data_IF_090154196880
#
_entry.id   IF_090154196880
#
_cell.length_a   1.000
_cell.length_b   1.000
_cell.length_c   1.000
_cell.angle_alpha   90.00
_cell.angle_beta   90.00
_cell.angle_gamma   90.00
#
_symmetry.space_group_name_H-M   'P 1'
#
loop_
_entity.id
_entity.type
_entity.pdbx_description
1 polymer ?
#
# COMPACT_ATOMS: atom_id res chain seq x y z
N UNK A 1 64.17 16.29 -7.16
CA UNK A 1 62.87 15.19 -7.36
C UNK A 1 61.42 16.11 -7.66
N UNK A 2 61.25 16.45 -8.40
CA UNK A 2 60.01 17.41 -8.65
C UNK A 2 59.04 16.05 -9.28
N UNK A 3 57.82 16.25 -8.35
CA UNK A 3 57.07 15.18 -8.60
C UNK A 3 56.05 15.97 -9.68
N UNK A 4 55.69 15.74 -10.78
CA UNK A 4 54.90 15.81 -12.29
C UNK A 4 53.67 15.62 -11.68
N UNK A 5 52.74 16.22 -11.37
CA UNK A 5 51.20 15.94 -11.06
C UNK A 5 50.58 16.51 -11.89
N UNK A 6 50.46 15.07 -13.53
CA UNK A 6 49.89 15.19 -14.68
C UNK A 6 48.06 15.42 -13.87
N UNK A 7 47.63 16.39 -14.25
CA UNK A 7 45.87 16.90 -13.95
C UNK A 7 45.46 15.71 -14.93
N UNK A 8 44.55 15.10 -14.46
CA UNK A 8 44.01 13.59 -15.00
C UNK A 8 42.67 15.06 -15.00
N UNK A 9 42.54 15.32 -15.73
CA UNK A 9 41.07 16.02 -16.64
C UNK A 9 40.95 15.27 -17.41
N UNK A 10 39.78 14.51 -16.66
CA UNK A 10 38.66 14.00 -17.40
C UNK A 10 38.27 14.59 -18.70
N UNK A 11 38.59 14.10 -19.78
CA UNK A 11 38.26 14.46 -21.29
C UNK A 11 36.61 14.53 -21.58
N UNK A 12 36.24 15.73 -21.69
CA UNK A 12 34.22 15.53 -21.76
C UNK A 12 33.84 14.57 -22.59
N UNK A 13 34.42 13.65 -23.43
CA UNK A 13 33.75 12.69 -23.68
C UNK A 13 33.38 11.24 -22.05
N UNK A 14 34.08 11.37 -21.22
CA UNK A 14 34.01 10.54 -19.85
C UNK A 14 32.61 10.93 -19.27
N UNK A 15 32.73 12.62 -19.01
CA UNK A 15 31.69 13.09 -18.18
C UNK A 15 30.43 13.03 -19.26
N UNK A 16 30.42 13.19 -20.42
CA UNK A 16 29.02 12.55 -21.53
C UNK A 16 28.81 10.90 -21.14
N UNK A 17 29.58 10.08 -21.04
CA UNK A 17 29.46 8.83 -20.53
C UNK A 17 28.56 8.89 -19.38
N UNK A 18 29.60 9.55 -18.44
CA UNK A 18 28.85 9.19 -17.19
C UNK A 18 27.30 9.64 -16.98
N UNK A 19 27.04 10.63 -17.53
CA UNK A 19 25.78 11.54 -18.07
C UNK A 19 24.91 10.69 -18.61
N UNK A 20 25.52 9.86 -19.34
CA UNK A 20 24.34 8.80 -20.39
C UNK A 20 24.21 7.92 -19.35
N UNK A 21 24.83 7.41 -18.85
CA UNK A 21 24.86 6.08 -17.90
C UNK A 21 24.10 6.19 -16.67
N UNK A 22 24.42 7.51 -15.90
CA UNK A 22 22.96 8.02 -14.86
C UNK A 22 21.90 7.97 -15.23
N UNK A 23 21.77 8.31 -17.20
CA UNK A 23 19.95 8.11 -17.28
C UNK A 23 19.34 6.94 -16.80
N UNK A 24 20.19 5.72 -16.82
CA UNK A 24 19.75 4.55 -17.62
C UNK A 24 19.37 4.21 -16.06
N UNK A 25 19.40 4.96 -15.00
CA UNK A 25 19.27 4.20 -13.53
C UNK A 25 18.06 5.41 -12.69
N UNK A 26 17.65 6.29 -13.81
CA UNK A 26 17.05 7.56 -12.99
C UNK A 26 15.57 6.97 -12.75
N UNK A 27 14.90 7.43 -11.21
CA UNK A 27 13.78 6.55 -10.92
C UNK A 27 13.18 7.04 -11.33
N UNK A 28 12.55 8.27 -12.49
CA UNK A 28 11.62 8.91 -13.39
C UNK A 28 11.60 8.07 -14.19
N UNK A 29 12.43 6.80 -14.89
CA UNK A 29 11.96 5.90 -15.44
C UNK A 29 11.12 4.45 -15.03
N UNK A 30 10.96 4.21 -13.71
CA UNK A 30 10.15 3.22 -13.30
C UNK A 30 8.91 3.89 -13.33
N UNK A 31 7.75 2.52 -14.05
CA UNK A 31 6.63 3.17 -13.93
C UNK A 31 6.20 3.28 -12.80
N UNK A 32 6.11 2.31 -11.50
CA UNK A 32 5.94 2.22 -10.46
C UNK A 32 6.20 3.60 -9.37
N UNK A 33 7.09 4.96 -10.16
CA UNK A 33 7.02 6.39 -9.61
C UNK A 33 5.98 7.13 -10.06
N UNK A 34 5.91 7.11 -11.43
CA UNK A 34 4.68 7.71 -12.42
C UNK A 34 3.18 7.26 -12.36
N UNK A 35 3.13 7.74 -11.21
CA UNK A 35 1.62 7.78 -10.69
C UNK A 35 0.61 8.47 -11.69
N UNK A 36 1.11 9.74 -11.67
CA UNK A 36 0.22 10.33 -13.40
C UNK A 36 0.57 9.62 -14.77
N UNK A 37 0.95 9.61 -15.31
CA UNK A 37 1.56 8.43 -16.22
C UNK A 37 0.34 7.77 -16.42
N UNK A 38 0.58 6.76 -14.99
CA UNK A 38 -0.37 5.09 -15.03
C UNK A 38 -2.08 6.20 -15.25
N UNK A 39 -2.10 7.20 -14.35
CA UNK A 39 -3.84 7.87 -14.69
C UNK A 39 -3.93 7.78 -15.83
N UNK A 40 -3.04 8.81 -16.67
CA UNK A 40 -3.45 9.10 -18.82
C UNK A 40 -3.45 7.94 -19.09
N UNK A 41 -2.37 7.12 -18.81
CA UNK A 41 -2.65 5.50 -19.62
C UNK A 41 -4.04 5.16 -19.74
N UNK A 42 -4.30 4.82 -18.21
CA UNK A 42 -5.38 4.42 -17.69
C UNK A 42 -7.22 4.78 -18.31
N UNK A 43 -6.86 6.34 -17.94
CA UNK A 43 -8.56 6.96 -18.39
C UNK A 43 -8.53 7.96 -19.64
N UNK A 44 -7.62 8.30 -20.38
CA UNK A 44 -7.18 8.56 -21.75
C UNK A 44 -7.03 7.68 -23.29
N UNK A 45 -5.96 6.85 -22.85
CA UNK A 45 -5.87 6.20 -24.01
C UNK A 45 -6.91 5.09 -24.38
N UNK A 46 -7.18 5.43 -25.82
CA UNK A 46 -8.45 4.44 -25.88
C UNK A 46 -8.31 2.95 -26.20
N UNK A 47 -8.58 1.81 -25.98
CA UNK A 47 -8.77 0.41 -26.22
C UNK A 47 -8.93 0.33 -27.70
N UNK A 48 -9.47 0.82 -28.42
CA UNK A 48 -8.99 0.41 -30.24
C UNK A 48 -7.98 1.01 -30.96
N UNK A 49 -7.61 0.63 -31.88
CA UNK A 49 -6.02 1.22 -32.52
C UNK A 49 -6.24 1.94 -33.27
N UNK A 50 -7.41 2.13 -34.14
CA UNK A 50 -8.30 3.45 -34.78
C UNK A 50 -8.26 4.71 -34.15
N UNK A 51 -9.00 4.63 -32.83
CA UNK A 51 -8.86 5.35 -31.26
C UNK A 51 -7.63 5.91 -31.04
N UNK A 52 -6.43 5.08 -31.31
CA UNK A 52 -5.67 5.80 -30.36
C UNK A 52 -4.87 6.45 -31.17
N UNK A 53 -5.08 5.85 -32.68
CA UNK A 53 -4.23 6.94 -33.74
C UNK A 53 -5.07 8.59 -34.15
N UNK A 54 -5.81 8.42 -33.52
CA UNK A 54 -7.23 9.44 -33.82
C UNK A 54 -6.81 10.43 -33.03
N UNK A 55 -6.40 9.77 -31.70
CA UNK A 55 -6.13 10.77 -29.73
C UNK A 55 -4.80 11.01 -29.76
N UNK A 56 -4.01 10.31 -30.30
CA UNK A 56 -2.44 10.66 -30.60
C UNK A 56 -2.19 11.60 -30.26
N UNK A 57 -2.27 13.17 -31.05
CA UNK A 57 -2.10 14.37 -30.88
C UNK A 57 -2.42 14.87 -29.31
N UNK A 58 -3.77 14.38 -28.67
CA UNK A 58 -4.04 14.95 -27.72
C UNK A 58 -3.13 14.34 -26.32
N UNK A 59 -3.49 12.81 -26.37
CA UNK A 59 -2.88 11.77 -24.83
C UNK A 59 -1.24 12.00 -25.04
N UNK A 60 -0.63 12.11 -26.20
CA UNK A 60 1.22 12.15 -26.02
C UNK A 60 1.01 13.44 -25.54
N UNK A 61 1.20 14.59 -25.65
CA UNK A 61 1.04 16.22 -24.80
C UNK A 61 1.06 15.81 -23.58
N UNK A 62 -0.25 15.01 -23.24
CA UNK A 62 -0.56 15.18 -21.79
C UNK A 62 0.19 13.91 -21.23
N UNK A 63 0.49 12.75 -21.35
CA UNK A 63 1.15 11.87 -20.91
C UNK A 63 2.59 12.71 -20.78
N UNK A 64 3.06 13.38 -21.77
CA UNK A 64 4.67 13.64 -21.67
C UNK A 64 4.41 14.94 -20.50
N UNK A 65 3.20 16.29 -20.15
CA UNK A 65 3.40 16.86 -19.15
C UNK A 65 3.20 16.20 -17.67
N UNK A 66 2.27 14.93 -18.01
CA UNK A 66 2.04 13.66 -16.32
C UNK A 66 3.20 13.55 -16.38
N UNK A 67 4.07 12.79 -16.81
CA UNK A 67 5.76 12.31 -16.71
C UNK A 67 6.49 13.46 -16.24
N UNK A 68 6.40 14.40 -16.70
CA UNK A 68 7.22 15.63 -15.93
C UNK A 68 6.69 15.93 -14.80
N UNK A 69 5.14 15.89 -14.15
CA UNK A 69 4.50 16.01 -13.03
C UNK A 69 5.49 15.22 -12.11
N UNK A 70 5.50 13.65 -12.49
CA UNK A 70 5.59 12.60 -11.25
C UNK A 70 7.49 13.06 -11.36
N UNK A 71 7.96 13.24 -12.23
CA UNK A 71 9.59 13.39 -11.88
C UNK A 71 9.84 14.47 -10.82
N UNK A 72 9.09 15.34 -11.31
CA UNK A 72 9.93 16.27 -11.07
C UNK A 72 9.12 17.24 -9.69
N UNK A 73 7.69 16.21 -9.64
CA UNK A 73 6.68 17.22 -8.34
C UNK A 73 6.51 15.92 -7.58
N UNK A 74 5.75 14.81 -8.00
CA UNK A 74 4.75 13.35 -7.09
C UNK A 74 6.09 12.64 -6.62
N UNK A 75 6.90 12.30 -7.20
CA UNK A 75 7.85 11.63 -6.76
C UNK A 75 8.76 11.96 -5.81
N UNK A 76 9.60 13.43 -5.90
CA UNK A 76 10.05 14.09 -4.82
C UNK A 76 9.32 14.01 -3.62
N UNK A 77 8.21 14.52 -3.40
CA UNK A 77 7.36 14.46 -2.64
C UNK A 77 6.78 12.95 -1.46
N UNK A 78 7.04 11.89 -2.67
CA UNK A 78 7.01 11.21 -2.51
C UNK A 78 7.65 9.97 -1.62
N UNK A 79 9.32 10.48 -1.74
CA UNK A 79 11.04 10.43 -1.06
C UNK A 79 10.99 11.34 0.22
N UNK A 80 10.02 12.32 0.57
CA UNK A 80 10.23 13.59 1.95
C UNK A 80 10.52 11.84 3.17
N UNK A 81 9.31 11.42 3.29
CA UNK A 81 9.35 10.53 4.70
C UNK A 81 11.13 9.60 4.41
N UNK A 82 11.38 9.43 3.69
CA UNK A 82 12.18 8.47 3.30
C UNK A 82 13.08 8.73 3.68
N UNK A 83 14.12 10.65 3.01
CA UNK A 83 14.63 10.96 3.05
C UNK A 83 14.68 11.72 4.90
N UNK A 84 14.17 12.31 5.34
CA UNK A 84 13.86 12.15 6.79
C UNK A 84 14.80 11.04 7.28
N UNK A 85 13.87 9.62 7.62
CA UNK A 85 14.46 8.58 7.94
C UNK A 85 16.34 8.27 7.88
N UNK A 86 16.39 8.66 6.51
CA UNK A 86 17.65 8.90 6.11
C UNK A 86 18.79 9.84 7.00
N UNK A 87 18.45 10.91 7.05
CA UNK A 87 18.66 11.67 8.06
C UNK A 87 19.23 11.76 9.24
N UNK A 88 18.09 11.23 9.71
CA UNK A 88 17.91 10.42 11.06
C UNK A 88 18.81 9.61 11.03
N UNK A 89 18.86 8.59 10.87
CA UNK A 89 19.86 7.32 11.00
C UNK A 89 21.47 8.28 10.57
N UNK A 90 21.40 8.50 9.77
CA UNK A 90 22.96 9.32 9.38
C UNK A 90 23.50 10.58 10.46
N UNK A 91 22.65 11.02 11.01
CA UNK A 91 23.23 12.19 11.73
C UNK A 91 22.54 11.97 13.60
N UNK A 92 21.36 11.64 13.76
CA UNK A 92 21.00 11.47 14.72
C UNK A 92 21.23 9.96 15.91
N UNK A 93 21.12 9.39 14.83
CA UNK A 93 21.88 7.64 15.66
C UNK A 93 23.21 7.88 16.48
N UNK A 94 22.94 7.52 17.48
CA UNK A 94 24.02 7.17 18.51
C UNK A 94 24.95 6.18 18.65
N UNK A 95 25.98 5.88 18.74
CA UNK A 95 26.49 4.74 19.52
C UNK A 95 26.70 4.50 20.86
N UNK A 96 26.43 3.74 21.54
CA UNK A 96 26.26 3.41 23.05
C UNK A 96 27.66 3.76 23.70
N UNK A 97 28.81 3.53 23.05
CA UNK A 97 29.71 3.92 23.33
C UNK A 97 30.30 5.51 23.28
N UNK A 98 29.82 6.07 22.92
CA UNK A 98 30.47 7.39 22.99
C UNK A 98 30.02 7.96 24.56
N UNK A 99 30.24 9.01 25.01
CA UNK A 99 29.79 10.02 26.14
C UNK A 99 29.19 10.80 26.19
N UNK A 100 27.99 11.25 27.05
CA UNK A 100 26.95 12.19 27.31
C UNK A 100 27.24 13.70 26.55
N UNK A 101 28.67 13.85 27.08
CA UNK A 101 29.12 15.43 26.78
C UNK A 101 29.46 15.22 25.39
N UNK A 102 30.22 14.72 24.61
CA UNK A 102 30.47 14.04 23.38
C UNK A 102 28.95 14.60 22.56
N UNK A 103 27.66 13.55 23.29
CA UNK A 103 27.02 13.68 22.41
C UNK A 103 25.97 15.11 22.98
N UNK A 104 26.23 16.03 23.62
CA UNK A 104 25.05 16.88 24.03
C UNK A 104 26.14 18.17 22.81
N UNK A 105 27.64 18.19 23.00
CA UNK A 105 28.26 18.53 21.77
C UNK A 105 28.09 18.73 20.94
N UNK A 106 27.78 17.86 20.33
CA UNK A 106 27.62 17.50 18.97
C UNK A 106 26.35 17.82 18.31
N UNK A 107 25.37 18.31 19.10
CA UNK A 107 24.16 18.36 18.73
C UNK A 107 23.99 19.74 18.06
N UNK A 108 24.95 20.79 18.36
CA UNK A 108 24.70 21.67 17.60
C UNK A 108 25.17 22.04 16.12
N UNK A 109 26.13 21.30 15.94
CA UNK A 109 27.20 20.95 14.26
C UNK A 109 25.63 19.60 13.75
N UNK A 110 25.21 18.61 14.36
CA UNK A 110 24.24 17.93 13.46
C UNK A 110 22.65 18.72 13.29
N UNK A 111 22.06 19.56 14.05
CA UNK A 111 21.30 20.12 13.59
C UNK A 111 21.68 21.41 12.40
N UNK A 112 23.16 22.07 12.64
CA UNK A 112 23.65 22.41 11.59
C UNK A 112 23.45 21.73 10.19
N UNK A 113 23.68 20.42 10.00
CA UNK A 113 23.70 19.38 8.85
C UNK A 113 23.11 18.74 8.65
N UNK A 114 22.06 18.84 9.15
CA UNK A 114 20.76 17.84 8.86
C UNK A 114 20.11 18.39 7.97
N UNK A 115 20.06 19.78 7.60
CA UNK A 115 19.17 20.95 6.38
C UNK A 115 19.98 19.68 4.96
N UNK A 116 21.46 19.75 4.77
CA UNK A 116 22.29 19.58 3.84
C UNK A 116 22.18 18.03 3.83
N UNK A 117 22.02 16.94 4.78
CA UNK A 117 22.10 15.88 4.74
C UNK A 117 21.06 15.02 4.00
N UNK A 118 19.69 16.10 4.39
CA UNK A 118 18.45 16.14 4.10
C UNK A 118 17.85 16.28 2.76
N UNK A 119 18.23 17.63 2.36
CA UNK A 119 18.55 17.71 0.63
C UNK A 119 19.57 16.62 0.09
N UNK A 120 20.46 16.47 0.52
CA UNK A 120 21.20 15.02 -0.11
C UNK A 120 20.60 13.72 -0.26
N UNK A 121 20.08 13.59 0.85
CA UNK A 121 19.01 12.36 0.72
C UNK A 121 18.09 12.15 0.08
N UNK A 122 17.39 13.22 0.34
CA UNK A 122 16.51 13.41 -0.73
C UNK A 122 16.18 13.86 -2.41
N UNK A 123 17.15 14.22 -2.53
CA UNK A 123 17.73 14.47 -4.10
C UNK A 123 18.44 13.01 -4.83
N UNK A 124 18.80 12.53 -3.96
CA UNK A 124 19.58 11.02 -4.16
C UNK A 124 18.54 9.73 -4.44
N UNK A 125 17.68 10.23 -3.89
CA UNK A 125 16.52 9.03 -3.69
C UNK A 125 15.82 9.56 -4.61
N UNK A 126 15.24 11.01 -5.02
CA UNK A 126 14.78 11.35 -5.93
C UNK A 126 15.15 10.82 -7.36
N UNK A 127 16.82 11.01 -7.41
CA UNK A 127 17.36 10.82 -8.70
C UNK A 127 17.75 9.40 -9.22
N UNK A 128 18.09 8.85 -8.20
CA UNK A 128 18.60 7.71 -8.35
C UNK A 128 18.03 6.17 -8.17
N UNK A 129 16.93 6.59 -6.83
CA UNK A 129 16.26 5.44 -6.05
C UNK A 129 15.09 5.28 -7.08
N UNK A 130 14.98 3.99 -8.09
CA UNK A 130 13.87 3.37 -8.74
C UNK A 130 13.62 2.54 -7.96
N UNK A 131 12.63 2.55 -7.00
CA UNK A 131 11.79 1.13 -6.19
C UNK A 131 12.30 0.71 -5.80
N UNK A 132 12.94 0.36 -4.74
CA UNK A 132 12.97 -0.46 -3.69
C UNK A 132 11.95 -0.73 -3.12
N UNK A 133 11.26 -2.18 -3.08
CA UNK A 133 10.12 -2.59 -2.42
C UNK A 133 10.07 -2.18 -0.81
N UNK A 134 9.50 -1.81 -0.21
CA UNK A 134 9.46 -1.98 0.88
C UNK A 134 10.09 -2.78 1.98
N UNK A 135 11.37 -2.95 2.42
CA UNK A 135 12.54 -3.87 2.99
C UNK A 135 12.09 -5.07 2.72
N UNK A 136 12.77 -6.00 2.04
CA UNK A 136 13.03 -7.36 2.49
C UNK A 136 13.71 -7.05 3.78
N UNK A 137 12.46 -7.32 4.48
CA UNK A 137 12.77 -6.79 6.46
C UNK A 137 13.38 -8.17 6.03
N UNK A 138 14.78 -8.59 6.81
CA UNK A 138 15.59 -9.56 6.78
C UNK A 138 14.44 -10.56 8.09
N UNK A 139 14.09 -12.02 7.71
CA UNK A 139 13.63 -12.70 8.58
C UNK A 139 14.59 -12.90 10.10
N UNK A 140 13.47 -12.16 10.87
CA UNK A 140 13.82 -12.63 12.24
C UNK A 140 14.48 -13.66 13.06
N UNK A 141 16.05 -13.25 13.13
CA UNK A 141 16.97 -14.58 13.73
C UNK A 141 15.54 -15.27 14.88
N UNK A 142 15.93 -16.46 14.49
CA UNK A 142 14.85 -17.58 15.54
C UNK A 142 13.72 -17.55 14.73
N UNK A 143 13.22 -17.18 13.81
CA UNK A 143 11.79 -17.47 12.81
C UNK A 143 11.91 -19.05 12.57
N UNK A 144 10.91 -19.37 12.44
CA UNK A 144 10.42 -21.01 12.24
C UNK A 144 10.51 -21.15 10.74
N UNK A 145 11.61 -22.19 10.02
CA UNK A 145 11.43 -22.49 8.57
C UNK A 145 10.35 -23.48 8.35
N UNK A 146 9.21 -22.82 7.45
CA UNK A 146 8.37 -23.17 6.99
C UNK A 146 7.33 -22.44 5.79
N UNK A 147 6.17 -23.21 5.74
CA UNK A 147 5.22 -22.25 4.72
C UNK A 147 4.61 -21.72 5.57
N UNK A 148 3.39 -20.98 5.19
CA UNK A 148 2.50 -20.18 6.18
C UNK A 148 1.66 -20.94 6.56
N UNK A 149 0.95 -22.22 6.10
CA UNK A 149 0.55 -23.36 6.62
C UNK A 149 0.89 -23.99 7.92
N UNK A 150 2.31 -24.14 7.48
CA UNK A 150 2.94 -24.79 8.77
C UNK A 150 2.92 -23.72 10.00
N UNK A 151 3.65 -22.79 9.76
CA UNK A 151 3.42 -21.93 10.85
C UNK A 151 2.06 -21.86 11.56
N UNK A 152 0.63 -21.58 10.88
CA UNK A 152 -0.45 -21.62 11.21
C UNK A 152 -0.84 -23.06 11.94
N UNK A 153 -0.38 -24.37 11.61
CA UNK A 153 -0.59 -25.75 12.47
C UNK A 153 0.20 -25.49 13.62
N UNK A 154 1.51 -25.09 13.63
CA UNK A 154 2.36 -24.72 14.67
C UNK A 154 1.64 -23.63 15.94
N UNK A 155 0.87 -22.57 15.48
CA UNK A 155 0.24 -21.37 16.11
C UNK A 155 1.58 -20.38 16.23
N UNK A 156 2.41 -20.44 15.35
CA UNK A 156 3.84 -19.67 15.71
C UNK A 156 3.32 -18.23 15.20
N UNK A 157 2.59 -17.78 16.09
CA UNK A 157 2.11 -16.09 15.88
C UNK A 157 3.27 -15.21 15.24
N UNK A 158 4.35 -14.97 15.80
CA UNK A 158 5.03 -14.07 15.40
C UNK A 158 5.84 -14.60 13.62
N UNK A 159 5.64 -16.06 13.50
CA UNK A 159 5.86 -15.92 11.64
C UNK A 159 4.88 -15.85 10.89
N UNK A 160 3.67 -16.03 11.09
CA UNK A 160 2.27 -15.83 10.66
C UNK A 160 2.01 -14.11 10.67
N UNK A 161 2.28 -13.28 12.12
CA UNK A 161 2.39 -11.90 11.56
C UNK A 161 3.38 -11.42 10.86
N UNK A 162 4.55 -11.51 10.38
CA UNK A 162 5.66 -11.64 9.72
C UNK A 162 5.05 -12.18 7.86
N UNK A 163 4.52 -13.31 7.75
CA UNK A 163 3.99 -13.84 6.54
C UNK A 163 2.76 -12.64 6.37
N UNK A 164 1.55 -12.85 6.77
CA UNK A 164 0.79 -11.53 6.83
C UNK A 164 1.01 -9.95 6.88
N UNK A 165 2.07 -9.51 7.50
CA UNK A 165 2.48 -8.16 7.13
C UNK A 165 2.99 -8.04 5.20
N UNK A 166 3.65 -9.26 4.50
CA UNK A 166 4.17 -9.31 3.40
C UNK A 166 2.93 -9.78 2.25
N UNK A 167 2.31 -10.02 3.08
CA UNK A 167 0.52 -9.99 2.10
C UNK A 167 0.73 -10.18 0.01
N UNK A 168 1.01 -11.20 -0.44
CA UNK A 168 1.44 -10.98 -1.83
C UNK A 168 1.00 -10.71 -3.29
N UNK A 169 -0.83 -10.77 -2.83
CA UNK A 169 -1.27 -11.90 -3.17
C UNK A 169 -1.62 -12.51 -3.23
N UNK A 170 -0.67 -13.65 -4.03
CA UNK A 170 -0.53 -14.96 -4.06
C UNK A 170 -0.22 -15.70 -2.47
N UNK A 171 0.18 -15.43 -1.71
CA UNK A 171 0.75 -15.91 -0.28
C UNK A 171 0.30 -15.11 1.10
N UNK A 172 -0.52 -15.79 1.96
CA UNK A 172 -1.17 -16.77 2.17
C UNK A 172 -1.94 -17.26 1.39
N UNK A 173 -2.68 -18.32 1.06
CA UNK A 173 -3.76 -18.90 0.73
C UNK A 173 -5.23 -18.40 1.08
N UNK A 174 -6.42 -18.31 0.40
CA UNK A 174 -7.49 -17.68 0.84
C UNK A 174 -7.84 -18.61 2.09
N UNK A 175 -8.05 -19.94 1.40
CA UNK A 175 -8.35 -20.83 2.49
C UNK A 175 -7.41 -21.32 3.89
N UNK A 176 -5.86 -20.24 4.19
CA UNK A 176 -5.40 -20.14 5.59
C UNK A 176 -5.73 -18.97 5.83
N UNK A 177 -5.99 -17.95 5.00
CA UNK A 177 -6.84 -16.73 5.49
C UNK A 177 -7.64 -17.15 6.42
N UNK A 178 -9.07 -17.34 5.63
CA UNK A 178 -9.94 -17.93 6.11
C UNK A 178 -10.06 -18.43 8.00
N UNK A 179 -8.99 -19.84 8.04
CA UNK A 179 -8.97 -20.65 8.91
C UNK A 179 -7.73 -19.75 10.00
N UNK A 180 -6.74 -18.43 10.10
CA UNK A 180 -6.22 -17.89 10.56
C UNK A 180 -7.75 -16.69 11.22
N UNK A 181 -8.40 -16.30 10.33
CA UNK A 181 -9.28 -15.71 10.72
C UNK A 181 -10.44 -16.30 12.03
N UNK A 182 -10.53 -17.04 12.05
CA UNK A 182 -11.07 -18.34 12.27
C UNK A 182 -11.13 -18.80 13.92
N UNK A 183 -9.28 -19.02 13.81
CA UNK A 183 -8.94 -19.49 14.90
C UNK A 183 -8.34 -18.19 15.82
N UNK A 184 -8.00 -17.28 15.49
CA UNK A 184 -7.66 -15.87 16.19
C UNK A 184 -8.79 -14.55 16.67
N UNK A 185 -10.14 -14.60 15.52
CA UNK A 185 -10.79 -13.93 16.23
C UNK A 185 -11.61 -13.72 17.26
N UNK A 186 -12.02 -15.33 18.00
CA UNK A 186 -12.53 -15.10 19.22
C UNK A 186 -11.87 -14.45 20.36
N UNK A 187 -10.71 -14.10 20.00
CA UNK A 187 -9.43 -13.63 21.40
C UNK A 187 -9.56 -12.02 21.10
N UNK A 188 -10.39 -11.47 19.71
CA UNK A 188 -10.38 -10.15 19.77
C UNK A 188 -12.64 -9.70 19.94
N UNK A 189 -13.21 -10.60 19.49
CA UNK A 189 -14.20 -10.54 19.69
C UNK A 189 -15.00 -9.44 20.28
N UNK A 190 -14.62 -9.35 21.71
CA UNK A 190 -15.91 -8.85 22.62
C UNK A 190 -14.68 -7.16 22.81
N UNK A 191 -13.90 -7.03 22.26
CA UNK A 191 -13.41 -5.26 22.06
C UNK A 191 -13.97 -4.54 21.40
N UNK A 192 -13.84 -3.60 21.90
CA UNK A 192 -14.63 -2.41 21.07
C UNK A 192 -13.86 -1.49 20.14
N UNK A 193 -12.22 -1.83 20.38
CA UNK A 193 -11.12 -1.13 19.60
C UNK A 193 -10.08 -1.92 19.15
N UNK A 194 -9.89 -3.30 18.73
CA UNK A 194 -9.15 -4.09 18.66
C UNK A 194 -8.02 -3.87 17.69
N UNK A 195 -6.87 -4.21 18.01
CA UNK A 195 -5.55 -3.68 17.14
C UNK A 195 -5.65 -4.51 16.07
N UNK A 196 -5.70 -2.85 14.86
CA UNK A 196 -5.21 -3.82 13.37
C UNK A 196 -4.00 -4.42 13.19
N UNK A 197 -3.15 -4.68 13.68
CA UNK A 197 -2.08 -5.25 13.79
C UNK A 197 -2.07 -6.74 14.28
N UNK A 198 -3.44 -7.00 15.04
CA UNK A 198 -3.75 -8.59 14.97
C UNK A 198 -3.97 -9.41 13.98
N UNK A 199 -3.41 -10.72 14.37
CA UNK A 199 -3.64 -12.07 13.36
C UNK A 199 -4.71 -11.97 12.24
N UNK A 200 -6.18 -11.79 13.10
CA UNK A 200 -7.68 -11.75 12.72
C UNK A 200 -7.97 -10.44 11.38
N UNK A 201 -7.15 -9.30 12.04
CA UNK A 201 -7.35 -8.30 10.95
C UNK A 201 -6.34 -8.27 9.92
N UNK A 202 -5.63 -8.41 10.21
CA UNK A 202 -4.31 -8.43 9.20
C UNK A 202 -4.45 -9.64 8.03
N UNK A 203 -5.51 -10.81 8.80
CA UNK A 203 -5.76 -11.97 7.50
C UNK A 203 -6.92 -11.71 6.66
N UNK A 204 -7.85 -10.94 7.49
CA UNK A 204 -9.14 -9.77 6.94
C UNK A 204 -8.58 -8.85 5.85
N UNK A 205 -7.60 -8.41 6.09
CA UNK A 205 -7.09 -7.13 5.33
C UNK A 205 -6.39 -7.52 3.82
N UNK A 206 -5.92 -8.65 4.20
CA UNK A 206 -5.05 -10.00 3.17
C UNK A 206 -6.55 -10.21 2.11
N UNK A 207 -7.50 -10.69 2.92
CA UNK A 207 -8.88 -11.62 2.31
C UNK A 207 -9.52 -10.66 1.52
N UNK A 208 -9.64 -8.98 1.52
CA UNK A 208 -10.14 -8.05 0.77
C UNK A 208 -9.40 -7.83 -0.79
N UNK A 209 -8.00 -8.29 -0.55
CA UNK A 209 -7.80 -8.17 -2.24
C UNK A 209 -7.92 -9.42 -2.97
N UNK A 210 -8.70 -10.35 -2.13
CA UNK A 210 -9.12 -11.59 -2.88
C UNK A 210 -10.31 -11.06 -3.74
N UNK A 211 -10.38 -10.42 -4.24
CA UNK A 211 -12.09 -10.13 -5.03
C UNK A 211 -12.78 -11.26 -6.11
N UNK A 212 -11.41 -11.75 -6.63
CA UNK A 212 -12.32 -13.06 -7.68
C UNK A 212 -11.92 -14.44 -6.55
N UNK A 213 -12.24 -14.36 -5.49
CA UNK A 213 -12.05 -15.49 -5.38
C UNK A 213 -13.18 -16.12 -4.47
N UNK A 214 -14.14 -17.19 -5.00
CA UNK A 214 -15.46 -17.40 -4.47
C UNK A 214 -15.01 -17.84 -2.47
N UNK A 215 -14.08 -18.59 -2.26
CA UNK A 215 -14.48 -18.48 -0.73
C UNK A 215 -14.20 -17.60 -0.42
N UNK A 216 -13.15 -15.89 -0.50
CA UNK A 216 -13.58 -15.05 -0.41
C UNK A 216 -15.04 -14.28 -0.42
N UNK A 217 -15.58 -14.23 -0.95
CA UNK A 217 -16.80 -13.48 -1.56
C UNK A 217 -17.70 -14.19 -0.52
N UNK A 218 -17.94 -15.80 -0.21
CA UNK A 218 -18.82 -16.82 0.87
C UNK A 218 -18.41 -16.33 2.29
N UNK A 219 -16.71 -16.30 2.66
CA UNK A 219 -16.86 -15.52 3.81
C UNK A 219 -17.32 -14.01 4.26
N UNK A 220 -16.89 -13.22 3.50
CA UNK A 220 -17.27 -11.82 3.39
C UNK A 220 -18.82 -11.61 3.49
N UNK A 221 -19.94 -12.62 2.78
CA UNK A 221 -21.00 -12.18 2.72
C UNK A 221 -21.75 -13.49 4.12
N UNK A 222 -20.91 -14.00 4.83
CA UNK A 222 -21.65 -14.53 5.81
C UNK A 222 -20.98 -13.48 7.01
N UNK A 223 -19.93 -13.15 6.79
CA UNK A 223 -19.35 -11.71 8.16
C UNK A 223 -19.90 -10.38 7.98
N UNK A 224 -20.69 -9.96 6.69
CA UNK A 224 -22.04 -9.24 6.63
C UNK A 224 -23.18 -9.19 7.11
N UNK A 225 -23.74 -10.26 7.77
CA UNK A 225 -24.70 -11.56 8.09
C UNK A 225 -24.66 -11.56 9.33
N UNK A 226 -23.53 -11.84 10.40
CA UNK A 226 -23.03 -11.83 11.67
C UNK A 226 -22.81 -10.92 12.60
N UNK A 227 -23.49 -10.54 13.58
CA UNK A 227 -23.12 -9.46 14.61
C UNK A 227 -22.88 -10.69 15.82
N UNK A 228 -21.30 -10.79 16.07
CA UNK A 228 -20.84 -11.68 17.14
C UNK A 228 -19.70 -11.12 18.31
N UNK A 229 -20.07 -9.35 18.38
CA UNK A 229 -19.68 -8.82 19.42
C UNK A 229 -18.95 -7.07 18.85
N UNK A 230 -18.66 -6.39 19.71
CA UNK A 230 -18.31 -4.95 18.90
C UNK A 230 -17.42 -5.36 17.95
N UNK A 231 -16.20 -6.24 18.01
CA UNK A 231 -15.32 -6.02 16.80
C UNK A 231 -15.90 -6.63 15.33
N UNK A 232 -17.08 -6.78 15.25
CA UNK A 232 -17.62 -7.29 14.29
C UNK A 232 -18.38 -6.05 13.39
N UNK A 233 -17.85 -4.67 14.18
CA UNK A 233 -18.04 -3.61 13.27
C UNK A 233 -17.31 -3.48 12.21
N UNK A 234 -15.95 -3.89 12.98
CA UNK A 234 -14.66 -3.33 11.72
C UNK A 234 -15.10 -4.61 10.66
N UNK A 235 -15.03 -5.83 10.93
CA UNK A 235 -15.66 -6.85 9.94
C UNK A 235 -16.58 -6.45 9.13
N UNK A 236 -17.52 -5.95 9.11
CA UNK A 236 -18.40 -6.12 8.41
C UNK A 236 -18.19 -4.54 7.46
N UNK A 237 -17.37 -3.51 7.82
CA UNK A 237 -17.08 -2.35 7.19
C UNK A 237 -16.16 -3.21 6.45
N UNK A 238 -14.89 -4.08 6.42
CA UNK A 238 -14.23 -4.34 5.71
C UNK A 238 -14.79 -5.43 4.44
N UNK A 239 -16.08 -6.21 5.16
CA UNK A 239 -16.85 -7.04 4.37
C UNK A 239 -17.70 -5.61 2.96
N UNK A 240 -18.10 -4.65 3.43
CA UNK A 240 -18.84 -3.59 2.84
C UNK A 240 -18.05 -3.23 1.91
N UNK A 241 -16.59 -2.99 1.94
CA UNK A 241 -15.81 -2.32 0.79
C UNK A 241 -15.44 -3.50 0.57
N UNK A 242 -15.44 -4.42 0.47
CA UNK A 242 -15.25 -5.62 -0.44
C UNK A 242 -15.99 -5.64 -1.19
N UNK A 243 -17.49 -5.46 -1.16
CA UNK A 243 -18.55 -5.85 -1.47
C UNK A 243 -18.54 -4.72 -2.64
N UNK A 244 -18.42 -3.14 -1.45
CA UNK A 244 -17.91 -2.08 -2.74
C UNK A 244 -17.65 -2.05 -3.86
N UNK A 245 -15.91 -2.71 -3.66
CA UNK A 245 -15.09 -2.51 -4.63
C UNK A 245 -15.66 -3.74 -5.40
N UNK A 246 -16.19 -4.99 -5.32
CA UNK A 246 -16.93 -5.40 -6.72
C UNK A 246 -18.00 -4.85 -7.96
N UNK A 247 -18.33 -4.11 -6.80
CA UNK A 247 -19.39 -2.99 -7.46
C UNK A 247 -20.46 -3.35 -8.81
N UNK A 248 -21.02 -4.58 -8.21
CA UNK A 248 -22.27 -5.13 -9.19
C UNK A 248 -23.76 -5.41 -8.22
N UNK A 249 -24.64 -5.57 -9.13
CA UNK A 249 -26.13 -5.71 -8.54
C UNK A 249 -26.18 -6.99 -7.63
N UNK A 250 -25.33 -7.86 -7.73
CA UNK A 250 -25.93 -8.82 -6.55
C UNK A 250 -24.73 -8.54 -5.24
N UNK A 251 -23.85 -7.73 -5.33
CA UNK A 251 -23.03 -7.20 -4.30
C UNK A 251 -23.77 -6.09 -3.43
N UNK A 252 -24.43 -5.20 -4.06
CA UNK A 252 -25.54 -4.07 -3.57
C UNK A 252 -26.37 -5.02 -2.96
N UNK A 253 -27.41 -6.26 -3.85
CA UNK A 253 -28.24 -7.01 -2.75
C UNK A 253 -27.73 -7.72 -1.71
N UNK A 254 -26.66 -7.74 -1.81
CA UNK A 254 -25.61 -8.28 -0.46
C UNK A 254 -25.98 -7.04 0.89
N UNK A 255 -25.39 -6.12 0.15
CA UNK A 255 -25.01 -4.80 0.85
C UNK A 255 -26.33 -4.37 1.36
N UNK A 256 -27.90 -4.51 0.62
CA UNK A 256 -29.18 -4.27 1.54
C UNK A 256 -29.77 -5.31 1.87
N UNK A 257 -29.22 -6.37 1.89
CA UNK A 257 -29.97 -7.68 2.92
C UNK A 257 -29.25 -7.47 3.82
N UNK A 258 -27.63 -7.17 3.96
CA UNK A 258 -26.94 -6.93 5.47
C UNK A 258 -27.89 -5.12 6.24
N UNK A 259 -28.02 -4.61 5.44
CA UNK A 259 -28.38 -2.75 5.92
C UNK A 259 -29.90 -3.49 6.82
N UNK A 260 -30.62 -4.48 5.87
CA UNK A 260 -32.09 -4.79 6.59
C UNK A 260 -32.25 -5.64 8.04
N UNK A 261 -31.44 -6.33 7.88
CA UNK A 261 -31.16 -7.09 8.98
C UNK A 261 -31.20 -6.53 10.45
N UNK A 262 -32.28 -7.03 11.00
CA UNK A 262 -32.40 -5.93 12.63
C UNK A 262 -31.17 -6.49 13.63
N UNK A 263 -30.71 -7.46 13.57
CA UNK A 263 -29.58 -7.92 14.15
C UNK A 263 -28.74 -7.36 14.48
N UNK A 264 -28.28 -6.42 13.44
CA UNK A 264 -27.01 -6.01 13.41
C UNK A 264 -27.74 -4.26 13.90
N UNK A 265 -26.52 -3.99 15.05
CA UNK A 265 -26.74 -2.52 15.36
C UNK A 265 -26.78 -1.64 14.41
N UNK A 266 -27.72 -0.72 14.55
CA UNK A 266 -28.19 0.46 13.41
C UNK A 266 -26.88 1.53 13.12
N UNK A 267 -25.80 1.44 13.98
CA UNK A 267 -24.75 2.12 13.25
C UNK A 267 -23.58 1.39 12.50
N UNK A 268 -23.72 0.13 12.69
CA UNK A 268 -23.23 -0.96 11.63
C UNK A 268 -23.97 -0.84 10.77
N UNK A 269 -25.32 -0.86 10.22
CA UNK A 269 -26.44 -0.71 9.27
C UNK A 269 -25.98 1.00 8.43
N UNK A 270 -25.88 1.34 9.26
CA UNK A 270 -25.56 2.95 8.85
C UNK A 270 -24.16 3.10 7.63
N UNK A 271 -22.94 2.34 8.39
CA UNK A 271 -21.67 2.39 7.69
C UNK A 271 -22.11 1.49 6.80
N UNK A 272 -22.73 0.44 6.79
CA UNK A 272 -23.42 -0.16 5.05
C UNK A 272 -23.75 0.15 4.36
N UNK A 273 -24.73 1.28 4.72
CA UNK A 273 -25.26 2.11 3.91
C UNK A 273 -24.61 3.08 3.26
N UNK A 274 -23.89 3.52 3.67
CA UNK A 274 -22.61 4.87 2.93
C UNK A 274 -22.16 3.97 1.90
N UNK A 275 -21.43 2.91 2.13
CA UNK A 275 -20.81 1.83 0.98
C UNK A 275 -21.41 2.14 -0.15
N UNK A 276 -22.94 1.85 0.03
CA UNK A 276 -23.70 1.77 -0.57
C UNK A 276 -24.09 3.31 -1.94
N UNK A 277 -24.00 4.02 -1.47
CA UNK A 277 -23.96 5.75 -1.76
C UNK A 277 -22.80 5.36 -2.51
N UNK A 278 -21.55 5.31 -2.53
CA UNK A 278 -20.65 5.29 -3.32
C UNK A 278 -20.36 3.92 -4.47
N UNK A 279 -21.46 3.21 -4.36
CA UNK A 279 -21.51 2.28 -5.62
C UNK A 279 -21.59 2.51 -7.07
N UNK A 280 -20.82 2.93 -7.86
CA UNK A 280 -20.48 3.45 -9.48
C UNK A 280 -21.46 2.73 -10.07
N UNK A 281 -21.89 1.24 -10.24
CA UNK A 281 -22.75 0.24 -11.50
C UNK A 281 -24.03 0.70 -11.35
N UNK A 282 -24.58 0.82 -12.71
CA UNK A 282 -25.87 1.78 -12.77
C UNK A 282 -26.95 0.45 -12.35
N UNK A 283 -26.74 -1.09 -12.92
CA UNK A 283 -27.47 -1.88 -12.46
C UNK A 283 -27.44 -2.09 -10.81
N UNK A 284 -26.76 -1.79 -10.13
CA UNK A 284 -26.17 -1.88 -8.76
C UNK A 284 -27.22 -0.93 -8.19
N UNK A 285 -26.96 0.25 -8.75
CA UNK A 285 -28.26 1.64 -8.42
C UNK A 285 -29.48 1.22 -8.46
N UNK A 286 -29.89 0.70 -9.48
CA UNK A 286 -31.50 0.11 -9.81
C UNK A 286 -31.38 -1.07 -8.81
N UNK A 287 -30.70 -1.89 -8.68
CA UNK A 287 -31.05 -2.86 -7.26
C UNK A 287 -31.50 -2.04 -5.88
N UNK A 288 -30.29 -0.96 -5.96
CA UNK A 288 -30.48 -0.35 -4.34
C UNK A 288 -31.86 0.30 -4.31
N UNK A 289 -32.26 1.04 -5.47
CA UNK A 289 -33.40 1.79 -5.42
C UNK A 289 -34.69 0.75 -5.68
N UNK A 290 -34.55 -0.04 -6.67
CA UNK A 290 -35.68 -0.97 -6.62
C UNK A 290 -35.99 -2.22 -5.26
N UNK A 291 -34.66 -2.42 -4.38
CA UNK A 291 -34.81 -2.65 -3.13
C UNK A 291 -35.28 -1.67 -2.06
N UNK A 292 -34.91 -0.57 -2.27
CA UNK A 292 -35.28 0.14 -1.07
C UNK A 292 -37.11 0.62 -1.21
N UNK A 293 -37.51 0.03 -2.49
CA UNK A 293 -38.99 0.35 -2.56
C UNK A 293 -39.44 -1.00 -1.96
N UNK A 294 -39.00 -2.03 -2.54
CA UNK A 294 -40.02 -3.21 -1.75
C UNK A 294 -40.13 -3.50 -0.17
N UNK A 295 -39.33 -2.55 0.64
CA UNK A 295 -39.41 -3.13 2.04
C UNK A 295 -40.93 -2.39 2.49
N UNK A 296 -41.83 -1.50 1.43
CA UNK A 296 -43.16 -1.11 2.30
C UNK A 296 -44.19 -2.50 1.94
#
# INVERSE_FOLDING_TARGET
>A
MTHNIRRFFPGPGLLVILLVALLGSCAVFDRRNTILINAVEEYMVPESETGQYLLAPIYIPVGLAAGVLDAFVVHPIRMIPRAIQDTDDSLWEFSEESGYVTHAGSVVYRAAFSPVFFAGAWLFRSAFITSEPDYEEEKPPGMAEGSYSDFLEARDEPSLLYSLRRCDGSSPSTGDLVRTYEIYFPSIQNQENPDYGSLPLMALRCLRSRLKDQRAHNFFENRLNTWNGPASRIVMNQAAEFFREQDSAEAARILLRAVRNPEIPWQSRHDILLQLVYISNEEAKKAVVQGLGDGR
#
